data_IF_578254339354
#
_entry.id   IF_578254339354
#
_cell.length_a   1.000
_cell.length_b   1.000
_cell.length_c   1.000
_cell.angle_alpha   90.00
_cell.angle_beta   90.00
_cell.angle_gamma   90.00
#
_symmetry.space_group_name_H-M   'P 1'
#
loop_
_entity.id
_entity.type
_entity.pdbx_description
1 polymer ?
#
# COMPACT_ATOMS: atom_id res chain seq x y z
N UNK A 1 -5.50 -14.95 12.07
CA UNK A 1 -5.51 -13.61 12.11
C UNK A 1 -5.21 -12.58 11.23
N UNK A 2 -6.18 -11.69 10.26
CA UNK A 2 -4.68 -10.90 9.59
C UNK A 2 -4.36 -9.86 9.51
N UNK A 3 -3.00 -9.20 8.88
CA UNK A 3 -2.89 -8.31 9.82
C UNK A 3 -2.56 -7.57 8.15
N UNK A 4 -1.86 -6.15 8.27
CA UNK A 4 -1.38 -5.10 7.52
C UNK A 4 -0.28 -5.22 8.17
N UNK A 5 0.79 -5.41 7.33
CA UNK A 5 2.37 -5.09 7.96
C UNK A 5 3.36 -4.23 7.17
N UNK A 6 4.10 -3.18 8.07
CA UNK A 6 4.66 -2.19 7.37
C UNK A 6 6.85 -3.24 7.11
N UNK A 7 6.89 -2.79 5.94
CA UNK A 7 8.13 -3.59 6.14
C UNK A 7 9.16 -2.38 5.46
N UNK A 8 10.02 -2.30 6.23
CA UNK A 8 11.85 -1.61 5.45
C UNK A 8 11.86 -2.24 4.85
N UNK A 9 12.48 -1.42 3.58
CA UNK A 9 12.75 -1.57 2.25
C UNK A 9 14.29 -1.63 2.72
N UNK A 10 15.35 -2.23 2.11
CA UNK A 10 16.63 -1.72 1.43
C UNK A 10 16.56 -2.16 0.01
N UNK A 11 16.06 -1.50 -1.10
CA UNK A 11 15.83 -1.93 -2.17
C UNK A 11 17.68 -2.08 -2.64
N UNK A 12 17.04 -3.65 -3.30
CA UNK A 12 18.45 -4.30 -3.68
C UNK A 12 19.24 -5.32 -3.12
N UNK A 13 18.40 -4.93 -1.53
CA UNK A 13 19.69 -5.68 -0.32
C UNK A 13 18.75 -6.54 0.23
N UNK A 14 17.70 -6.21 0.96
CA UNK A 14 16.84 -6.71 1.92
C UNK A 14 15.73 -5.83 2.14
N UNK A 15 14.84 -7.08 2.73
CA UNK A 15 12.90 -6.46 3.26
C UNK A 15 13.47 -7.25 5.25
N UNK A 16 12.76 -6.35 5.49
CA UNK A 16 12.23 -6.66 7.03
C UNK A 16 11.12 -5.89 7.64
N UNK A 17 9.94 -7.02 8.24
CA UNK A 17 9.11 -6.60 8.56
C UNK A 17 9.54 -5.74 9.64
N UNK A 18 8.70 -4.41 10.57
CA UNK A 18 9.01 -3.19 11.27
C UNK A 18 7.75 -3.25 12.29
N UNK A 19 6.26 -3.19 12.17
CA UNK A 19 5.03 -3.20 12.60
C UNK A 19 4.29 -3.74 12.22
N UNK A 20 3.00 -3.78 12.83
CA UNK A 20 1.71 -5.16 12.01
C UNK A 20 0.78 -4.41 12.68
N UNK A 21 -0.13 -3.87 12.55
CA UNK A 21 -1.76 -3.26 12.34
C UNK A 21 -3.02 -4.66 12.24
N UNK A 22 -3.02 -5.00 13.41
CA UNK A 22 -3.95 -6.28 13.69
C UNK A 22 -5.50 -6.09 12.71
N UNK A 23 -6.10 -6.82 12.05
CA UNK A 23 -6.98 -6.46 11.30
C UNK A 23 -6.75 -6.20 10.31
N UNK A 24 -5.86 -6.79 8.59
CA UNK A 24 -6.20 -6.19 7.67
C UNK A 24 -7.36 -5.68 6.89
N UNK A 25 -8.48 -5.78 7.63
CA UNK A 25 -9.50 -5.19 6.99
C UNK A 25 -9.83 -3.31 7.03
N UNK A 26 -8.87 -3.12 7.79
CA UNK A 26 -8.88 -1.61 7.81
C UNK A 26 -7.71 -0.98 7.08
N UNK A 27 -6.36 -1.74 6.38
CA UNK A 27 -5.84 -1.14 5.19
C UNK A 27 -6.78 -0.85 3.68
N UNK A 28 -6.32 -2.08 2.77
CA UNK A 28 -6.61 -2.33 1.97
C UNK A 28 -8.30 -2.34 1.46
N UNK A 29 -9.02 -3.11 1.68
CA UNK A 29 -10.16 -3.26 1.21
C UNK A 29 -11.03 -2.10 2.22
N UNK A 30 -10.68 -1.15 2.66
CA UNK A 30 -11.13 0.88 2.83
C UNK A 30 -10.66 1.40 1.73
N UNK A 31 -9.75 1.58 1.24
CA UNK A 31 -9.61 2.22 0.13
C UNK A 31 -9.86 1.64 -1.30
N UNK A 32 -9.84 -0.13 -1.24
CA UNK A 32 -10.79 -0.14 -2.32
C UNK A 32 -12.18 -0.49 -2.33
N UNK A 33 -13.04 -0.02 -1.32
CA UNK A 33 -14.51 -0.11 -1.20
C UNK A 33 -14.76 1.49 -1.80
N UNK A 34 -13.47 2.73 -1.15
CA UNK A 34 -13.88 3.83 -1.55
C UNK A 34 -13.55 4.35 -2.81
N UNK A 35 -12.75 3.20 -3.54
CA UNK A 35 -12.61 3.65 -4.93
C UNK A 35 -13.27 2.96 -5.56
N UNK A 36 -13.97 1.99 -5.19
CA UNK A 36 -15.12 1.24 -6.00
C UNK A 36 -16.41 2.02 -6.09
N UNK A 37 -16.46 2.76 -4.73
CA UNK A 37 -18.00 3.19 -4.94
C UNK A 37 -17.86 4.74 -5.32
N UNK A 38 -16.98 5.25 -5.73
CA UNK A 38 -16.83 6.58 -6.13
C UNK A 38 -16.48 6.88 -7.78
N UNK A 39 -15.97 5.70 -7.92
CA UNK A 39 -15.20 5.11 -9.24
C UNK A 39 -15.95 4.75 -10.35
N UNK A 40 -16.84 3.26 -9.74
CA UNK A 40 -17.38 2.64 -10.23
C UNK A 40 -18.52 2.26 -9.82
N UNK A 41 -18.89 3.18 -9.23
CA UNK A 41 -20.29 2.98 -8.75
C UNK A 41 -21.20 2.35 -8.13
N UNK A 42 -20.02 1.16 -7.22
CA UNK A 42 -20.66 0.20 -6.89
C UNK A 42 -21.66 0.15 -5.70
N UNK A 43 -22.29 -0.68 -5.26
CA UNK A 43 -22.49 -0.70 -3.69
C UNK A 43 -21.71 -0.90 -2.46
N UNK A 44 -21.50 -0.62 -1.23
CA UNK A 44 -20.59 -0.88 -0.50
C UNK A 44 -20.28 -2.58 -0.55
N UNK A 45 -18.77 -2.99 -0.03
CA UNK A 45 -18.39 -4.15 -0.32
C UNK A 45 -18.49 -4.60 -2.05
N UNK A 46 -19.02 -4.01 -2.82
CA UNK A 46 -18.81 -4.56 -4.12
C UNK A 46 -17.10 -4.63 -4.78
N UNK A 47 -16.76 -4.15 -4.28
CA UNK A 47 -15.52 -4.36 -4.60
C UNK A 47 -14.47 -5.66 -5.12
N UNK A 48 -15.25 -6.73 -4.86
CA UNK A 48 -15.04 -7.97 -4.95
C UNK A 48 -15.26 -8.51 -6.14
N UNK A 49 -16.27 -8.03 -6.66
CA UNK A 49 -16.68 -8.73 -7.89
C UNK A 49 -16.00 -7.37 -8.93
N UNK A 50 -15.51 -6.51 -8.79
CA UNK A 50 -15.30 -5.76 -9.90
C UNK A 50 -14.00 -5.40 -9.59
N UNK A 51 -12.80 -6.14 -8.94
CA UNK A 51 -11.48 -6.00 -9.10
C UNK A 51 -10.46 -5.57 -10.04
N UNK A 52 -10.75 -6.44 -11.13
CA UNK A 52 -10.77 -5.66 -12.58
C UNK A 52 -10.28 -4.81 -13.13
N UNK A 53 -11.56 -4.01 -12.53
CA UNK A 53 -12.02 -2.40 -13.04
C UNK A 53 -11.27 -1.82 -12.06
N UNK A 54 -11.22 -2.06 -10.70
CA UNK A 54 -10.57 -1.25 -9.54
C UNK A 54 -9.07 -0.84 -9.62
N UNK A 55 -8.55 -1.88 -9.88
CA UNK A 55 -6.82 -1.69 -10.16
C UNK A 55 -6.41 -0.73 -11.25
N UNK A 56 -7.09 -0.61 -12.24
CA UNK A 56 -6.62 0.50 -13.22
C UNK A 56 -6.71 1.70 -13.10
N UNK A 57 -7.67 1.85 -11.78
CA UNK A 57 -8.03 3.01 -11.82
C UNK A 57 -6.79 4.11 -11.42
N UNK A 58 -5.48 3.47 -11.00
CA UNK A 58 -4.41 4.03 -10.44
C UNK A 58 -3.87 5.04 -11.44
N UNK A 59 -4.15 4.36 -12.64
CA UNK A 59 -3.25 5.06 -13.87
C UNK A 59 -4.63 5.76 -14.50
N UNK A 60 -6.01 6.20 -13.82
CA UNK A 60 -6.56 7.17 -14.82
C UNK A 60 -6.34 8.30 -14.24
N UNK A 61 -5.57 9.65 -15.09
CA UNK A 61 -5.34 10.56 -15.08
C UNK A 61 -6.28 11.49 -14.51
N UNK A 62 -7.99 11.36 -15.14
CA UNK A 62 -9.38 12.02 -14.62
C UNK A 62 -9.22 11.56 -13.26
N UNK A 63 -8.45 11.10 -12.49
CA UNK A 63 -8.95 10.98 -11.31
C UNK A 63 -7.96 11.68 -9.93
N UNK A 64 -7.94 12.24 -9.29
CA UNK A 64 -6.81 13.29 -8.83
C UNK A 64 -5.84 12.25 -8.06
N UNK A 65 -4.57 13.22 -8.21
CA UNK A 65 -3.47 12.55 -7.95
C UNK A 65 -3.40 11.55 -6.70
N UNK A 66 -3.54 11.91 -5.48
CA UNK A 66 -3.66 11.59 -4.34
C UNK A 66 -4.92 10.31 -3.96
N UNK A 67 -5.33 10.40 -4.56
CA UNK A 67 -6.51 9.21 -4.85
C UNK A 67 -5.74 8.33 -5.52
N UNK A 68 -5.28 8.07 -6.37
CA UNK A 68 -4.22 7.24 -7.53
C UNK A 68 -3.47 6.53 -6.36
N UNK A 69 -2.43 7.62 -5.77
CA UNK A 69 -1.26 7.02 -5.12
C UNK A 69 -2.10 6.02 -4.26
N UNK A 70 -2.71 6.86 -3.34
CA UNK A 70 -3.32 6.45 -2.11
C UNK A 70 -3.59 4.68 -2.61
N UNK A 71 -4.57 4.51 -3.42
CA UNK A 71 -4.76 3.43 -4.44
C UNK A 71 -3.58 2.39 -4.63
N UNK A 72 -2.26 2.89 -5.33
CA UNK A 72 -1.38 2.50 -5.90
C UNK A 72 -0.43 1.82 -4.42
N UNK A 73 -0.53 2.50 -3.65
CA UNK A 73 0.15 1.70 -2.25
C UNK A 73 -0.83 0.77 -1.63
N UNK A 74 -1.58 0.23 -2.12
CA UNK A 74 -1.96 -0.74 -2.38
C UNK A 74 -1.71 -2.37 -2.56
N UNK A 75 -0.78 -2.02 -3.80
CA UNK A 75 -0.01 -2.96 -5.28
C UNK A 75 0.72 -3.69 -3.91
N UNK A 76 0.78 -4.77 -4.83
CA UNK A 76 1.73 -6.07 -4.04
C UNK A 76 3.33 -5.09 -5.26
N UNK A 77 4.32 -5.25 -4.06
CA UNK A 77 5.86 -4.92 -4.21
C UNK A 77 5.93 -3.58 -4.84
N UNK A 78 5.19 -2.58 -4.16
CA UNK A 78 5.81 -1.27 -4.28
C UNK A 78 6.63 -1.17 -3.01
N UNK A 79 7.50 0.23 -3.35
CA UNK A 79 8.16 0.66 -1.80
C UNK A 79 7.66 2.19 -2.59
N UNK A 80 7.93 3.18 -1.21
CA UNK A 80 7.82 4.54 -1.44
C UNK A 80 9.55 4.81 -0.78
N UNK A 81 10.06 5.34 -1.64
CA UNK A 81 11.69 6.53 -1.28
C UNK A 81 11.62 7.02 0.07
N UNK A 82 12.59 7.40 0.75
CA UNK A 82 12.73 7.92 2.11
C UNK A 82 12.31 9.43 1.60
N UNK A 83 13.05 10.02 0.69
CA UNK A 83 12.64 11.26 -0.18
C UNK A 83 11.55 11.46 -0.33
N UNK A 84 10.57 10.16 -0.82
CA UNK A 84 8.80 11.03 -0.56
C UNK A 84 8.17 10.57 0.72
N UNK A 85 8.53 10.18 1.53
CA UNK A 85 8.02 10.05 3.15
C UNK A 85 6.76 11.02 3.51
N UNK A 86 7.38 12.23 2.99
CA UNK A 86 6.21 13.39 3.52
C UNK A 86 5.34 13.63 2.21
N UNK A 87 5.76 13.18 1.36
CA UNK A 87 4.97 13.15 -0.27
C UNK A 87 3.62 12.09 0.30
N UNK A 88 3.85 10.84 0.75
CA UNK A 88 2.87 9.93 0.92
C UNK A 88 2.30 10.10 2.20
N UNK A 89 2.74 10.99 3.03
CA UNK A 89 1.70 11.18 4.62
C UNK A 89 0.40 12.34 3.74
N UNK A 90 1.43 13.52 3.10
CA UNK A 90 0.13 14.23 2.13
C UNK A 90 -1.17 13.99 1.82
N UNK A 91 -0.76 12.98 0.37
CA UNK A 91 -1.18 12.04 0.01
C UNK A 91 -2.64 11.10 0.80
N UNK A 92 -1.91 10.81 1.65
CA UNK A 92 -2.83 10.35 2.72
C UNK A 92 -3.72 10.76 3.28
N UNK A 93 -3.28 12.19 4.09
CA UNK A 93 -3.87 13.46 4.79
C UNK A 93 -5.33 13.50 3.20
N UNK A 94 -4.75 14.04 1.90
CA UNK A 94 -5.63 14.36 1.48
C UNK A 94 -6.79 13.53 0.98
N UNK A 95 -6.28 12.13 0.96
CA UNK A 95 -7.30 11.38 0.86
C UNK A 95 -8.16 11.03 2.04
N UNK A 96 -7.56 10.95 2.91
CA UNK A 96 -8.69 10.83 4.21
C UNK A 96 -9.92 11.96 4.57
N UNK A 97 -9.12 13.18 3.73
CA UNK A 97 -9.98 14.51 3.83
C UNK A 97 -11.47 14.14 2.81
N UNK A 98 -10.91 13.39 1.31
CA UNK A 98 -12.23 13.06 0.41
C UNK A 98 -13.00 11.90 1.34
N UNK A 99 -12.42 10.80 1.82
CA UNK A 99 -12.92 10.05 2.65
C UNK A 99 -12.84 9.74 3.79
N UNK A 100 -13.34 10.72 4.43
CA UNK A 100 -13.12 10.43 6.00
C UNK A 100 -13.66 9.09 6.74
N UNK A 101 -12.53 8.73 7.86
CA UNK A 101 -13.12 7.25 7.99
C UNK A 101 -13.93 7.58 9.02
N UNK A 102 -15.10 6.07 9.05
CA UNK A 102 -16.06 5.73 9.63
C UNK A 102 -15.67 5.02 11.03
N UNK A 103 -15.75 5.70 11.84
CA UNK A 103 -15.72 5.56 13.51
C UNK A 103 -15.86 4.02 14.25
N UNK A 104 -17.22 3.90 13.51
CA UNK A 104 -17.84 2.55 13.57
C UNK A 104 -16.79 1.38 12.95
N UNK A 105 -15.80 1.74 12.02
CA UNK A 105 -14.73 0.57 11.83
C UNK A 105 -13.68 1.04 11.61
N UNK A 106 -12.41 -0.17 11.87
CA UNK A 106 -11.20 0.08 11.61
C UNK A 106 -10.78 0.39 10.72
N UNK A 107 -9.61 1.18 11.09
CA UNK A 107 -8.73 2.31 9.45
C UNK A 107 -7.63 3.05 10.16
N UNK A 108 -6.40 2.60 9.40
CA UNK A 108 -5.27 2.42 9.58
C UNK A 108 -4.70 3.23 9.12
N UNK A 109 -5.26 3.94 8.04
CA UNK A 109 -4.70 4.95 6.97
C UNK A 109 -4.08 6.18 7.99
N UNK A 110 -4.65 6.61 9.25
CA UNK A 110 -3.98 7.72 9.82
C UNK A 110 -2.64 7.49 10.41
N UNK A 111 -2.84 5.56 10.64
CA UNK A 111 -1.59 5.75 11.70
C UNK A 111 -0.01 5.35 10.52
N UNK A 112 -0.78 5.22 9.39
CA UNK A 112 0.58 4.74 8.09
C UNK A 112 0.46 6.31 7.67
N UNK A 113 -0.13 7.05 7.87
CA UNK A 113 0.29 8.57 7.69
C UNK A 113 1.55 9.30 8.85
N UNK A 114 0.74 8.94 10.12
CA UNK A 114 1.76 9.56 10.95
C UNK A 114 3.18 8.18 10.94
N UNK A 115 3.27 7.08 10.25
CA UNK A 115 4.87 6.85 10.29
C UNK A 115 5.54 7.20 9.20
N UNK A 116 5.16 7.90 8.36
CA UNK A 116 5.42 8.25 6.93
C UNK A 116 6.11 10.30 7.31
N UNK A 117 4.84 10.67 8.29
CA UNK A 117 5.49 12.24 8.78
C UNK A 117 6.81 11.57 10.00
N UNK A 118 6.79 10.21 10.60
CA UNK A 118 7.64 10.39 11.56
C UNK A 118 9.06 10.40 10.93
N UNK A 119 9.34 9.97 9.57
CA UNK A 119 10.44 9.58 8.95
C UNK A 119 11.16 8.91 9.47
N UNK A 120 10.89 7.43 9.01
CA UNK A 120 12.12 7.09 10.11
C UNK A 120 13.07 6.42 9.05
N UNK A 121 14.13 6.30 9.94
CA UNK A 121 15.44 6.14 9.51
C UNK A 121 15.57 4.53 8.79
N UNK A 122 14.62 4.24 8.07
CA UNK A 122 15.28 3.40 6.50
C UNK A 122 14.99 4.10 5.10
N UNK A 123 15.44 3.49 4.40
CA UNK A 123 15.68 4.15 2.72
C UNK A 123 14.57 3.91 1.98
N UNK A 124 13.69 2.62 2.24
CA UNK A 124 11.94 2.48 1.92
C UNK A 124 11.10 2.05 2.88
N UNK A 125 9.70 2.18 2.42
CA UNK A 125 9.10 1.34 3.21
C UNK A 125 8.16 0.51 1.97
N UNK A 126 7.85 -0.26 2.51
CA UNK A 126 6.66 -1.09 1.78
C UNK A 126 5.00 -1.51 2.35
N UNK A 127 4.46 -1.65 2.06
CA UNK A 127 3.49 -2.00 2.61
C UNK A 127 2.90 -3.67 2.32
N UNK A 128 2.97 -4.84 3.00
CA UNK A 128 1.81 -6.01 2.77
C UNK A 128 0.48 -5.66 4.00
N UNK A 129 -0.61 -5.30 2.59
CA UNK A 129 -2.11 -4.85 3.45
C UNK A 129 -2.87 -6.55 4.00
N UNK A 130 -2.24 -7.24 3.13
CA UNK A 130 -3.14 -8.86 4.02
C UNK A 130 -2.49 -9.75 3.89
N UNK A 131 -2.42 -10.10 5.25
CA UNK A 131 -1.43 -11.42 5.48
C UNK A 131 -2.18 -13.41 4.85
N UNK A 132 -3.14 -12.90 4.44
CA UNK A 132 -4.21 -13.68 3.83
C UNK A 132 -3.20 -14.25 2.25
N UNK A 133 -2.69 -13.47 1.61
CA UNK A 133 -2.02 -13.64 0.73
C UNK A 133 -0.59 -14.17 0.99
N UNK A 134 0.05 -14.40 -0.08
CA UNK A 134 2.02 -14.92 0.52
C UNK A 134 2.49 -13.45 0.68
N UNK A 135 3.68 -13.30 1.37
CA UNK A 135 4.27 -12.11 2.00
C UNK A 135 5.09 -11.65 0.40
N UNK A 136 4.84 -10.63 0.07
CA UNK A 136 5.20 -9.80 -1.74
C UNK A 136 6.04 -9.30 -1.46
N UNK A 137 7.03 -9.66 -0.03
CA UNK A 137 8.31 -9.31 0.53
C UNK A 137 8.96 -9.99 0.98
N UNK A 138 8.94 -11.91 0.92
CA UNK A 138 9.45 -12.49 1.14
C UNK A 138 9.92 -13.51 0.18
N UNK A 139 11.20 -14.17 -0.09
CA UNK A 139 11.62 -14.67 -1.35
C UNK A 139 11.42 -15.92 -1.08
N UNK A 140 11.99 -16.60 -2.24
CA UNK A 140 12.11 -18.78 -2.13
C UNK A 140 12.22 -18.96 -0.68
N UNK A 141 11.88 -20.02 -0.26
CA UNK A 141 11.79 -20.84 1.02
C UNK A 141 13.27 -21.56 0.76
N UNK A 142 14.10 -21.66 1.48
CA UNK A 142 15.14 -22.16 0.93
C UNK A 142 15.14 -23.53 2.70
N UNK A 143 14.85 -24.76 2.39
CA UNK A 143 14.57 -25.91 2.86
C UNK A 143 15.93 -26.37 4.03
N UNK A 144 17.35 -25.93 3.43
CA UNK A 144 18.30 -26.42 4.38
C UNK A 144 18.37 -25.17 5.29
N UNK A 145 18.06 -24.20 5.64
CA UNK A 145 18.37 -22.96 6.04
C UNK A 145 17.09 -22.98 6.70
N UNK A 146 16.03 -23.16 6.56
CA UNK A 146 14.95 -23.18 7.12
C UNK A 146 14.12 -21.95 7.50
N UNK A 147 14.60 -20.95 6.33
CA UNK A 147 14.78 -19.67 6.27
C UNK A 147 13.84 -18.99 4.56
N UNK A 148 13.52 -18.06 4.92
CA UNK A 148 12.80 -17.41 3.43
C UNK A 148 13.95 -16.17 3.18
N UNK A 149 14.50 -16.40 1.74
CA UNK A 149 15.47 -15.70 1.13
C UNK A 149 14.85 -14.37 0.76
N UNK A 150 15.78 -13.34 0.68
CA UNK A 150 15.36 -12.43 0.09
C UNK A 150 14.74 -12.06 -1.27
N UNK A 151 13.78 -10.99 -1.32
CA UNK A 151 12.74 -11.56 -2.45
C UNK A 151 13.63 -10.64 -4.10
N UNK A 152 13.40 -11.21 -4.70
CA UNK A 152 13.79 -10.70 -6.16
C UNK A 152 13.79 -9.29 -6.45
N UNK A 153 14.51 -8.25 -5.84
CA UNK A 153 13.92 -6.87 -6.18
C UNK A 153 13.80 -6.50 -7.68
N UNK A 154 13.95 -7.02 -8.22
CA UNK A 154 13.80 -6.76 -9.79
C UNK A 154 12.31 -6.43 -10.65
N UNK A 155 10.99 -7.35 -9.78
CA UNK A 155 10.35 -7.52 -9.48
C UNK A 155 9.49 -5.87 -8.71
N UNK A 156 10.12 -5.37 -8.05
CA UNK A 156 9.80 -4.34 -7.34
C UNK A 156 9.58 -2.92 -7.72
N UNK A 157 9.26 -1.81 -7.08
CA UNK A 157 9.02 -1.01 -8.02
C UNK A 157 8.85 0.33 -6.94
N UNK A 158 9.50 1.57 -7.48
CA UNK A 158 9.24 2.75 -6.70
C UNK A 158 7.93 3.91 -7.06
N UNK A 159 7.24 4.01 -6.06
CA UNK A 159 6.03 4.48 -6.32
C UNK A 159 6.02 5.82 -6.99
N UNK A 160 6.56 6.56 -6.10
CA UNK A 160 6.59 8.00 -6.81
C UNK A 160 7.54 8.06 -7.97
N UNK A 161 8.51 7.30 -8.39
CA UNK A 161 9.01 7.14 -9.67
C UNK A 161 8.44 6.66 -10.71
N UNK A 162 6.96 5.43 -10.47
CA UNK A 162 6.63 5.46 -11.35
C UNK A 162 5.08 6.44 -11.66
N UNK A 163 4.82 7.21 -10.46
CA UNK A 163 3.64 8.14 -11.11
C UNK A 163 3.76 9.19 -11.44
N UNK A 164 5.32 9.77 -11.21
CA UNK A 164 6.16 11.25 -12.27
C UNK A 164 6.10 10.56 -13.31
N UNK A 165 7.10 9.55 -13.57
CA UNK A 165 7.11 8.47 -15.30
C UNK A 165 6.14 8.79 -15.70
N UNK A 166 4.74 8.17 -15.31
CA UNK A 166 3.42 7.83 -16.24
C UNK A 166 3.10 9.39 -16.62
N UNK A 167 3.85 10.53 -16.28
CA UNK A 167 3.10 11.97 -16.70
C UNK A 167 3.85 12.51 -18.21
N UNK A 168 3.65 11.55 -19.19
CA UNK A 168 4.65 11.98 -20.19
C UNK A 168 3.54 11.07 -21.55
#
# INVERSE_FOLDING_TARGET
>A
MSYTTVIRVWPGKKSETAEEFRNAWGSGPVIWNDMAIRYLRTAPHGYMACIDKLWPLANREDIPLHHRAVLAMTYDRMYILKEDYSRAAEYIRLYLADFPPNEATVNHWPSIAELFEGNPDCPAIGLWLTSVCEDPFAGEWDEEAEEYMQPDWSRYWSLFDHLDGSSI
#
